data_IF_339948399809
#
_entry.id   IF_339948399809
#
_cell.length_a   1.000
_cell.length_b   1.000
_cell.length_c   1.000
_cell.angle_alpha   90.00
_cell.angle_beta   90.00
_cell.angle_gamma   90.00
#
_symmetry.space_group_name_H-M   'P 1'
#
loop_
_entity.id
_entity.type
_entity.pdbx_description
1 polymer ?
#
# COMPACT_ATOMS: atom_id res chain seq x y z
N UNK A 1 39.32 -12.94 26.06
CA UNK A 1 39.56 -11.91 26.58
C UNK A 1 38.20 -11.24 26.59
N UNK A 2 37.63 -11.07 27.71
CA UNK A 2 36.08 -11.00 28.19
C UNK A 2 36.07 -9.43 28.08
N UNK A 3 34.78 -8.76 26.77
CA UNK A 3 34.34 -7.58 27.33
C UNK A 3 33.21 -7.59 27.27
N UNK A 4 32.76 -7.89 28.90
CA UNK A 4 31.02 -8.01 29.53
C UNK A 4 31.22 -6.22 29.33
N UNK A 5 29.70 -5.97 28.38
CA UNK A 5 29.41 -4.63 28.29
C UNK A 5 29.04 -4.05 30.18
N UNK A 6 29.55 -2.54 30.12
CA UNK A 6 28.93 -2.43 31.07
C UNK A 6 27.64 -2.46 31.73
N UNK A 7 27.19 -2.53 32.58
CA UNK A 7 25.50 -2.39 33.04
C UNK A 7 25.05 -0.76 32.72
N UNK A 8 24.46 -0.39 32.77
CA UNK A 8 23.79 0.91 31.80
C UNK A 8 23.15 1.54 33.21
N UNK A 9 23.79 2.27 33.99
CA UNK A 9 23.67 3.11 35.09
C UNK A 9 22.11 3.01 35.59
N UNK A 10 21.67 3.21 36.48
CA UNK A 10 20.13 3.94 36.89
C UNK A 10 19.77 5.03 36.65
N UNK A 11 20.83 6.16 36.38
CA UNK A 11 21.25 7.03 35.89
C UNK A 11 20.42 7.81 34.47
N UNK A 12 21.33 6.66 33.90
CA UNK A 12 20.42 6.85 32.03
C UNK A 12 19.59 6.52 32.18
N UNK A 13 19.23 5.34 32.64
CA UNK A 13 17.52 4.48 32.57
C UNK A 13 16.56 6.34 33.09
N UNK A 14 16.85 6.66 34.50
CA UNK A 14 15.97 7.83 34.67
C UNK A 14 16.31 8.83 33.38
N UNK A 15 17.14 9.05 33.07
CA UNK A 15 17.11 10.12 32.15
C UNK A 15 16.69 9.67 30.60
N UNK A 16 16.76 9.00 30.32
CA UNK A 16 15.87 8.36 29.08
C UNK A 16 14.38 8.61 29.75
N UNK A 17 14.13 8.12 30.70
CA UNK A 17 11.97 8.24 30.81
C UNK A 17 12.05 9.49 31.21
N UNK A 18 12.56 10.43 31.98
CA UNK A 18 12.27 11.80 31.94
C UNK A 18 12.53 12.78 30.81
N UNK A 19 13.53 12.13 29.76
CA UNK A 19 13.73 12.88 28.16
C UNK A 19 12.65 12.42 27.00
N UNK A 20 12.26 11.53 27.75
CA UNK A 20 10.73 10.86 27.01
C UNK A 20 9.73 11.35 27.65
N UNK A 21 9.24 11.65 28.45
CA UNK A 21 8.20 12.43 29.17
C UNK A 21 8.18 13.84 28.68
N UNK A 22 9.44 14.20 28.49
CA UNK A 22 9.57 16.02 28.21
C UNK A 22 9.32 15.94 26.84
N UNK A 23 9.53 14.93 25.84
CA UNK A 23 9.40 15.17 24.21
C UNK A 23 7.98 14.84 24.07
N UNK A 24 7.29 13.81 24.75
CA UNK A 24 5.90 13.70 24.77
C UNK A 24 4.88 14.69 24.84
N UNK A 25 5.09 15.23 26.22
CA UNK A 25 4.56 16.87 26.41
C UNK A 25 4.98 17.82 25.09
N UNK A 26 6.12 17.77 24.96
CA UNK A 26 6.13 18.91 23.75
C UNK A 26 5.45 18.57 22.72
N UNK A 27 5.55 17.37 22.01
CA UNK A 27 4.69 17.03 21.29
C UNK A 27 3.36 17.20 21.27
N UNK A 28 2.84 16.73 22.04
CA UNK A 28 1.40 17.28 22.62
C UNK A 28 1.19 18.84 22.47
N UNK A 29 1.67 19.34 22.51
CA UNK A 29 1.60 20.79 22.78
C UNK A 29 1.95 21.63 21.08
N UNK A 30 2.67 20.72 20.35
CA UNK A 30 2.57 20.64 18.87
C UNK A 30 1.15 20.73 18.18
N UNK A 31 1.19 19.49 18.48
CA UNK A 31 -0.51 18.73 17.95
C UNK A 31 -1.37 19.84 18.38
N UNK A 32 -1.61 20.65 19.54
CA UNK A 32 -2.82 21.71 19.91
C UNK A 32 -2.51 22.73 19.52
N UNK A 33 -1.56 23.42 18.83
CA UNK A 33 -1.09 24.14 18.39
C UNK A 33 -1.86 23.86 16.46
N UNK A 34 -1.39 22.92 15.96
CA UNK A 34 -1.49 22.65 14.75
C UNK A 34 -3.30 22.56 14.68
N UNK A 35 -4.21 21.64 15.33
CA UNK A 35 -5.11 22.12 15.71
C UNK A 35 -6.21 23.07 15.96
N UNK A 36 -5.31 24.08 16.38
CA UNK A 36 -6.12 25.21 16.61
C UNK A 36 -5.68 25.99 15.29
N UNK A 37 -4.38 26.21 14.78
CA UNK A 37 -4.57 26.59 13.38
C UNK A 37 -5.25 26.09 12.45
N UNK A 38 -5.56 24.30 12.49
CA UNK A 38 -6.87 23.99 11.48
C UNK A 38 -8.26 24.67 12.05
N UNK A 39 -8.87 24.71 13.27
CA UNK A 39 -9.98 25.48 13.89
C UNK A 39 -9.96 26.79 13.18
N UNK A 40 -9.31 27.81 13.53
CA UNK A 40 -8.81 29.10 12.74
C UNK A 40 -8.34 29.06 10.84
N UNK A 41 -8.65 28.03 10.38
CA UNK A 41 -9.02 28.04 9.08
C UNK A 41 -7.24 28.04 8.53
N UNK A 42 -6.45 28.35 8.78
CA UNK A 42 -4.79 28.42 8.41
C UNK A 42 -4.38 27.87 7.81
N UNK A 43 -4.48 26.18 7.88
CA UNK A 43 -4.17 24.90 7.54
C UNK A 43 -5.26 24.25 6.90
N UNK A 44 -5.24 23.50 5.87
CA UNK A 44 -6.15 22.20 5.35
C UNK A 44 -5.97 20.90 6.19
N UNK A 45 -7.17 19.77 5.88
CA UNK A 45 -7.37 18.79 7.04
C UNK A 45 -5.82 18.01 6.39
N UNK A 46 -6.17 18.16 4.98
CA UNK A 46 -4.95 17.13 4.36
C UNK A 46 -3.28 17.55 4.92
N UNK A 47 -3.09 18.95 5.11
CA UNK A 47 -2.18 19.51 5.99
C UNK A 47 -1.58 19.36 7.08
N UNK A 48 -3.14 19.38 8.16
CA UNK A 48 -2.67 19.25 9.25
C UNK A 48 -2.49 17.19 9.55
N UNK A 49 -3.07 16.66 8.44
CA UNK A 49 -3.15 15.23 9.07
C UNK A 49 -1.51 15.08 8.03
N UNK A 50 -0.55 15.36 7.12
CA UNK A 50 0.74 15.38 6.74
C UNK A 50 1.48 15.79 8.09
N UNK A 51 1.16 16.91 8.68
CA UNK A 51 1.79 17.29 9.69
C UNK A 51 1.74 16.75 11.30
N UNK A 52 0.68 16.09 11.52
CA UNK A 52 0.50 15.12 12.80
C UNK A 52 1.49 13.53 11.85
N UNK A 53 1.27 13.34 10.83
CA UNK A 53 1.92 11.79 10.21
C UNK A 53 4.01 12.12 10.45
N UNK A 54 3.98 13.31 10.25
CA UNK A 54 5.32 13.55 10.17
C UNK A 54 5.98 13.70 12.38
N UNK A 55 5.03 14.15 12.98
CA UNK A 55 5.54 14.21 14.03
C UNK A 55 5.45 12.75 14.59
N UNK A 56 4.43 12.12 14.62
CA UNK A 56 4.18 10.15 14.78
C UNK A 56 5.69 9.46 14.33
N UNK A 57 5.88 9.81 12.40
CA UNK A 57 7.03 8.88 11.97
C UNK A 57 8.42 9.55 12.63
N UNK A 58 8.97 10.37 13.53
CA UNK A 58 9.70 10.45 14.36
C UNK A 58 10.62 9.87 16.16
N UNK A 59 9.11 9.27 15.86
CA UNK A 59 9.05 8.19 16.93
C UNK A 59 8.67 6.59 16.86
N UNK A 60 8.74 6.48 15.30
CA UNK A 60 8.30 4.99 14.91
C UNK A 60 9.49 4.54 15.19
N UNK A 61 9.45 3.18 15.14
CA UNK A 61 10.29 2.08 14.62
C UNK A 61 10.10 1.54 13.41
N UNK A 62 11.32 0.47 12.83
CA UNK A 62 10.73 -0.46 12.11
C UNK A 62 9.96 -1.09 11.76
N UNK A 63 9.64 -1.88 12.99
CA UNK A 63 8.48 -3.15 13.30
C UNK A 63 6.67 -2.40 12.79
N UNK A 64 7.14 -1.00 13.19
CA UNK A 64 5.84 -0.44 12.97
C UNK A 64 4.79 -0.19 11.64
N UNK A 65 6.02 -0.32 10.65
CA UNK A 65 5.86 0.00 9.33
C UNK A 65 5.90 -0.71 8.71
N UNK A 66 7.29 -2.49 8.55
CA UNK A 66 6.80 -2.71 7.72
C UNK A 66 6.19 -4.36 7.43
N UNK A 67 6.39 -4.36 6.36
CA UNK A 67 5.51 -6.33 5.52
C UNK A 67 6.08 -7.01 6.77
N UNK A 68 5.06 -7.58 7.39
CA UNK A 68 5.17 -8.74 7.92
C UNK A 68 6.00 -10.16 7.33
N UNK A 69 6.71 -10.69 8.01
CA UNK A 69 7.03 -11.98 7.27
C UNK A 69 6.44 -12.84 6.64
N UNK A 70 4.46 -12.97 7.24
CA UNK A 70 3.88 -13.94 6.38
C UNK A 70 3.29 -13.44 5.22
N UNK A 71 3.11 -11.79 5.25
CA UNK A 71 2.80 -11.44 3.84
C UNK A 71 3.76 -11.09 2.86
N UNK A 72 4.84 -11.48 2.89
CA UNK A 72 6.48 -10.65 2.47
C UNK A 72 5.97 -11.87 0.85
N UNK A 73 6.22 -10.87 -0.12
CA UNK A 73 5.64 -11.79 -1.47
C UNK A 73 7.52 -11.91 -2.02
N UNK A 74 7.96 -13.67 -1.98
CA UNK A 74 9.14 -13.52 -2.33
C UNK A 74 9.28 -14.76 -3.75
N UNK A 75 10.42 -14.65 -3.98
CA UNK A 75 10.85 -16.15 -5.24
C UNK A 75 11.77 -17.20 -4.45
N UNK A 76 11.29 -17.72 -5.41
CA UNK A 76 12.65 -19.03 -4.52
C UNK A 76 13.35 -19.33 -5.80
N UNK A 77 14.51 -20.08 -5.37
CA UNK A 77 15.65 -20.28 -6.38
C UNK A 77 14.84 -21.58 -7.29
N UNK A 78 14.01 -22.09 -6.90
CA UNK A 78 13.40 -23.04 -7.82
C UNK A 78 12.44 -22.73 -8.31
N UNK A 79 12.17 -21.42 -9.07
CA UNK A 79 11.42 -20.97 -9.16
C UNK A 79 11.59 -20.83 -10.79
N UNK A 80 10.85 -21.26 -11.85
CA UNK A 80 11.46 -20.82 -13.26
C UNK A 80 10.61 -19.62 -13.76
N UNK A 81 11.70 -18.92 -14.76
CA UNK A 81 11.48 -17.98 -15.30
C UNK A 81 10.32 -17.29 -15.52
N UNK A 82 9.66 -17.73 -16.31
CA UNK A 82 8.22 -18.09 -17.16
C UNK A 82 7.26 -17.82 -15.28
N UNK A 83 7.56 -18.67 -14.15
CA UNK A 83 6.77 -18.54 -13.42
C UNK A 83 6.70 -16.68 -12.51
N UNK A 84 8.46 -16.73 -12.36
CA UNK A 84 8.45 -15.38 -12.01
C UNK A 84 8.34 -14.07 -12.60
N UNK A 85 8.59 -14.71 -14.09
CA UNK A 85 7.66 -13.09 -14.42
C UNK A 85 6.12 -12.98 -13.96
N UNK A 86 5.03 -14.28 -14.54
CA UNK A 86 3.69 -14.20 -14.12
C UNK A 86 3.49 -13.75 -13.00
N UNK A 87 4.51 -14.03 -11.69
CA UNK A 87 3.88 -13.69 -10.22
C UNK A 87 4.64 -11.73 -10.39
N UNK A 88 5.69 -11.72 -10.61
CA UNK A 88 5.89 -10.33 -11.03
C UNK A 88 4.81 -9.38 -11.45
N UNK A 89 3.94 -10.10 -12.64
CA UNK A 89 2.93 -9.11 -13.13
C UNK A 89 1.71 -8.73 -12.66
N UNK A 90 1.45 -10.14 -11.81
CA UNK A 90 0.32 -10.30 -11.30
C UNK A 90 0.32 -9.45 -9.35
N UNK A 91 1.25 -9.57 -8.56
CA UNK A 91 1.70 -8.88 -7.56
C UNK A 91 2.18 -7.10 -8.12
N UNK A 92 2.63 -7.20 -9.24
CA UNK A 92 3.25 -5.52 -9.82
C UNK A 92 4.16 -4.86 -9.05
N UNK A 93 5.07 -6.13 -8.07
CA UNK A 93 5.72 -5.47 -7.51
C UNK A 93 7.05 -5.13 -8.54
N UNK A 94 8.08 -3.98 -7.85
CA UNK A 94 9.42 -3.84 -8.38
C UNK A 94 10.43 -4.51 -8.07
N UNK A 95 10.64 -5.44 -6.53
CA UNK A 95 11.40 -5.79 -6.37
C UNK A 95 10.66 -6.74 -5.01
N UNK A 96 11.70 -8.02 -5.40
CA UNK A 96 11.61 -9.12 -4.48
C UNK A 96 12.67 -9.70 -3.76
N UNK A 97 12.28 -10.18 -2.42
CA UNK A 97 13.14 -11.15 -1.84
C UNK A 97 13.49 -12.18 -2.53
N UNK A 98 15.06 -13.39 -3.15
CA UNK A 98 14.67 -14.10 -2.89
C UNK A 98 15.18 -15.26 -2.46
N UNK A 99 14.49 -15.78 -1.62
CA UNK A 99 15.13 -16.95 -0.89
C UNK A 99 15.56 -18.43 -1.11
N UNK A 100 16.38 -19.25 -0.51
CA UNK A 100 16.48 -21.17 -0.54
C UNK A 100 15.63 -21.61 -0.27
N UNK A 101 15.38 -21.96 0.44
CA UNK A 101 14.30 -22.98 0.83
C UNK A 101 13.04 -22.23 1.80
N UNK A 102 13.29 -21.50 2.61
CA UNK A 102 12.34 -20.57 3.86
C UNK A 102 12.74 -19.38 4.05
N UNK A 103 11.96 -18.42 4.17
CA UNK A 103 12.25 -16.88 4.26
C UNK A 103 13.35 -16.59 5.36
N UNK A 104 13.66 -17.20 6.06
CA UNK A 104 14.79 -17.10 6.85
C UNK A 104 16.51 -16.94 6.19
N UNK A 105 16.29 -17.41 4.73
CA UNK A 105 17.60 -17.63 4.15
C UNK A 105 17.28 -16.91 3.19
N UNK A 106 17.35 -15.13 2.91
CA UNK A 106 17.07 -14.09 1.84
C UNK A 106 18.42 -14.08 0.86
N UNK A 107 18.63 -14.83 0.29
CA UNK A 107 19.97 -14.82 -1.17
C UNK A 107 20.34 -13.52 -1.48
N UNK A 108 19.46 -12.44 -1.80
CA UNK A 108 19.57 -11.01 -2.18
C UNK A 108 18.05 -10.67 -3.01
N UNK A 109 18.34 -9.47 -3.42
CA UNK A 109 16.77 -8.82 -4.00
C UNK A 109 17.07 -9.18 -5.65
N UNK A 110 15.51 -9.91 -5.96
CA UNK A 110 15.47 -9.10 -7.54
C UNK A 110 14.30 -8.30 -7.89
N UNK A 111 15.39 -7.71 -9.33
CA UNK A 111 14.45 -6.42 -9.50
C UNK A 111 13.60 -6.52 -10.95
N UNK A 112 12.48 -6.47 -10.75
CA UNK A 112 11.39 -7.43 -11.84
C UNK A 112 12.19 -6.95 -13.30
N UNK A 113 12.41 -5.63 -13.36
CA UNK A 113 13.19 -4.80 -14.75
C UNK A 113 13.78 -5.99 -15.41
N UNK A 114 14.42 -6.47 -14.27
CA UNK A 114 15.99 -7.07 -14.53
C UNK A 114 15.49 -8.38 -15.64
N UNK A 115 14.32 -8.49 -15.30
CA UNK A 115 13.83 -9.84 -16.32
C UNK A 115 13.13 -9.50 -17.53
N UNK A 116 13.49 -8.31 -17.93
CA UNK A 116 13.03 -7.86 -19.55
C UNK A 116 14.48 -8.27 -20.03
N UNK A 117 15.55 -8.63 -19.68
CA UNK A 117 16.31 -9.05 -20.61
C UNK A 117 16.38 -10.37 -21.09
N UNK A 118 15.91 -10.80 -20.23
CA UNK A 118 15.63 -12.73 -20.79
C UNK A 118 14.03 -12.88 -21.13
N UNK A 119 13.43 -12.31 -21.39
CA UNK A 119 11.93 -12.25 -22.28
C UNK A 119 12.07 -13.05 -23.03
N UNK A 120 13.12 -12.67 -24.41
CA UNK A 120 13.83 -12.77 -25.72
C UNK A 120 14.40 -14.66 -25.82
N UNK A 121 15.46 -14.63 -24.69
CA UNK A 121 16.73 -15.62 -24.43
C UNK A 121 16.49 -16.25 -23.23
N UNK A 122 15.20 -16.71 -22.85
CA UNK A 122 14.99 -17.63 -21.43
C UNK A 122 15.76 -18.60 -20.94
N UNK A 123 16.93 -18.94 -22.01
CA UNK A 123 17.57 -20.32 -21.93
C UNK A 123 19.21 -19.97 -21.24
N UNK A 124 18.98 -18.50 -21.63
CA UNK A 124 20.59 -17.46 -20.49
C UNK A 124 20.14 -17.55 -19.32
N UNK A 125 18.34 -17.47 -19.00
CA UNK A 125 18.60 -17.00 -17.24
C UNK A 125 19.24 -17.24 -16.40
N UNK A 126 19.76 -17.38 -15.35
CA UNK A 126 20.40 -17.61 -14.33
C UNK A 126 19.91 -16.40 -13.02
N UNK A 127 19.15 -17.01 -11.86
CA UNK A 127 18.56 -16.29 -11.14
C UNK A 127 20.12 -15.81 -9.92
N UNK A 128 21.00 -16.01 -10.33
CA UNK A 128 22.24 -15.66 -9.31
C UNK A 128 23.15 -14.55 -9.84
N UNK A 129 23.51 -14.69 -11.11
CA UNK A 129 23.69 -13.34 -11.95
C UNK A 129 23.23 -12.27 -11.85
N UNK A 130 21.84 -11.98 -11.39
CA UNK A 130 20.95 -11.01 -11.07
C UNK A 130 20.34 -10.56 -9.98
N UNK A 131 20.52 -11.27 -8.35
CA UNK A 131 20.95 -10.69 -7.69
C UNK A 131 21.59 -9.74 -6.74
N UNK A 132 20.66 -8.69 -6.33
CA UNK A 132 21.77 -7.46 -5.69
C UNK A 132 21.91 -8.33 -3.80
N UNK A 133 22.67 -7.20 -3.19
CA UNK A 133 22.82 -8.00 -2.43
C UNK A 133 21.93 -7.34 -1.14
N UNK A 134 21.34 -8.05 -0.52
CA UNK A 134 20.06 -7.76 0.32
C UNK A 134 20.83 -6.52 1.35
N UNK A 135 20.07 -6.08 1.97
CA UNK A 135 20.58 -4.85 3.24
C UNK A 135 19.71 -5.17 4.42
N UNK A 136 20.01 -5.64 5.65
CA UNK A 136 19.99 -6.30 6.73
C UNK A 136 19.12 -5.18 7.79
N UNK A 137 18.10 -4.94 8.51
CA UNK A 137 17.77 -3.77 9.69
C UNK A 137 16.94 -4.34 10.51
N UNK A 138 17.57 -4.00 11.82
CA UNK A 138 16.91 -4.28 13.06
C UNK A 138 15.68 -3.99 13.12
N UNK A 139 14.62 -4.30 13.43
CA UNK A 139 13.06 -4.53 13.59
C UNK A 139 13.42 -2.92 14.76
N UNK A 140 13.90 -2.53 15.78
CA UNK A 140 13.72 -1.60 16.44
C UNK A 140 14.76 -0.48 16.08
N UNK A 141 14.78 -0.39 15.16
CA UNK A 141 15.84 0.91 14.29
C UNK A 141 14.59 2.00 13.81
N UNK A 142 14.81 3.06 14.59
CA UNK A 142 14.13 4.36 13.92
C UNK A 142 13.87 4.49 12.61
N UNK A 143 12.16 5.07 12.44
CA UNK A 143 12.19 5.13 10.77
C UNK A 143 12.83 6.55 10.30
N UNK A 144 12.99 7.40 10.86
CA UNK A 144 13.46 8.74 10.31
C UNK A 144 15.22 8.27 10.35
N UNK A 145 15.74 7.75 10.98
CA UNK A 145 17.54 6.76 10.79
C UNK A 145 17.14 5.84 9.51
N UNK A 146 16.26 5.28 9.18
CA UNK A 146 16.02 4.27 8.22
C UNK A 146 15.84 5.31 7.26
N UNK A 147 15.25 5.79 7.11
CA UNK A 147 15.30 6.65 6.02
C UNK A 147 16.12 7.56 5.07
N UNK A 148 17.00 8.26 6.33
CA UNK A 148 18.15 9.05 6.16
C UNK A 148 19.04 7.92 5.22
N UNK A 149 19.45 6.56 5.97
CA UNK A 149 20.52 5.94 5.14
C UNK A 149 19.88 4.89 4.11
N UNK A 150 18.63 5.07 3.79
CA UNK A 150 18.21 4.28 2.18
C UNK A 150 18.46 5.32 1.29
N UNK A 151 17.87 7.20 1.69
CA UNK A 151 18.20 8.16 0.83
C UNK A 151 20.25 8.13 -0.03
N UNK A 152 20.59 8.23 1.16
CA UNK A 152 22.09 7.77 1.22
C UNK A 152 22.75 7.12 0.21
N UNK A 153 22.37 5.97 0.53
CA UNK A 153 22.99 4.67 -0.09
C UNK A 153 21.97 4.35 -1.81
N UNK A 154 20.98 4.56 -1.62
CA UNK A 154 20.17 4.42 -2.99
C UNK A 154 19.51 3.19 -3.12
N UNK A 155 19.05 2.95 -1.77
CA UNK A 155 18.74 1.83 -1.16
C UNK A 155 16.85 1.86 -1.16
N UNK A 156 16.06 0.78 -1.69
CA UNK A 156 14.96 1.23 -2.00
C UNK A 156 14.32 -0.13 -1.06
N UNK A 157 14.79 -1.07 -1.09
CA UNK A 157 14.01 -2.57 0.08
C UNK A 157 15.13 -2.66 0.97
N UNK A 158 14.45 -3.24 2.47
CA UNK A 158 15.28 -3.92 3.43
C UNK A 158 14.84 -4.74 4.42
N UNK A 159 15.61 -5.77 4.13
CA UNK A 159 15.63 -7.15 4.92
C UNK A 159 15.57 -6.33 6.89
N UNK A 160 14.02 -7.17 7.01
CA UNK A 160 13.89 -6.50 8.41
C UNK A 160 14.30 -7.59 9.57
N UNK A 161 14.73 -7.98 10.49
CA UNK A 161 15.79 -8.80 11.42
C UNK A 161 15.11 -9.14 13.18
N UNK A 162 15.17 -9.47 13.77
CA UNK A 162 14.32 -9.46 14.88
C UNK A 162 16.08 -9.86 15.58
N UNK A 163 16.01 -10.01 17.37
CA UNK A 163 16.90 -9.76 18.16
C UNK A 163 17.64 -11.30 18.23
N UNK A 164 17.21 -12.01 17.64
CA UNK A 164 17.79 -13.02 17.66
C UNK A 164 18.55 -13.66 15.94
N UNK A 165 18.17 -12.78 15.29
CA UNK A 165 18.84 -12.51 13.58
C UNK A 165 17.65 -13.59 12.60
N UNK A 166 16.17 -13.67 12.89
CA UNK A 166 15.19 -14.31 12.46
C UNK A 166 14.64 -13.23 11.50
N UNK A 167 14.23 -13.42 10.43
CA UNK A 167 13.64 -12.32 9.51
C UNK A 167 12.10 -12.23 10.00
N UNK A 168 11.88 -11.41 10.13
CA UNK A 168 10.41 -10.35 10.78
C UNK A 168 9.83 -9.87 9.49
N UNK A 169 10.41 -9.36 8.36
CA UNK A 169 9.70 -8.70 7.74
C UNK A 169 10.63 -8.21 6.37
N UNK A 170 10.15 -7.16 5.49
CA UNK A 170 11.22 -6.21 4.94
C UNK A 170 9.96 -5.09 4.73
N UNK A 171 10.64 -3.82 4.67
CA UNK A 171 10.70 -2.52 4.77
C UNK A 171 11.10 -2.03 3.03
N UNK A 172 10.03 -1.00 2.33
CA UNK A 172 10.63 -0.36 1.20
C UNK A 172 10.39 1.29 1.47
N UNK A 173 11.26 1.60 0.55
CA UNK A 173 11.11 3.62 0.61
C UNK A 173 10.39 4.03 0.86
N UNK A 174 9.16 3.42 -0.60
CA UNK A 174 7.67 4.17 -0.61
C UNK A 174 6.88 3.63 0.48
N UNK A 175 6.71 2.39 1.26
CA UNK A 175 6.54 2.24 2.49
C UNK A 175 6.74 3.50 3.27
N UNK A 176 8.09 3.77 4.11
CA UNK A 176 8.58 4.93 4.69
C UNK A 176 7.98 6.29 4.22
N UNK A 177 7.83 6.55 2.88
CA UNK A 177 7.43 8.13 2.30
C UNK A 177 5.83 7.73 2.66
N UNK A 178 4.94 7.08 2.59
CA UNK A 178 3.68 6.80 2.62
C UNK A 178 3.47 7.28 4.52
N UNK A 179 4.18 6.43 5.66
CA UNK A 179 4.26 7.39 6.73
C UNK A 179 4.38 8.61 6.93
N UNK A 180 4.97 9.50 6.01
CA UNK A 180 4.97 10.45 6.00
C UNK A 180 3.66 11.70 5.49
N UNK A 181 3.78 11.05 4.29
CA UNK A 181 2.64 11.64 3.47
C UNK A 181 1.42 11.71 3.39
N UNK A 182 0.94 9.80 4.11
CA UNK A 182 -0.16 9.51 3.81
C UNK A 182 -0.58 8.11 3.38
N UNK A 183 -1.45 7.16 2.81
CA UNK A 183 -1.46 6.84 1.34
C UNK A 183 -1.60 8.23 0.46
N UNK A 184 -0.89 7.97 -0.33
CA UNK A 184 -0.34 8.47 -1.92
C UNK A 184 -1.90 8.14 -2.17
N UNK A 185 -2.49 8.81 -2.23
CA UNK A 185 -4.20 8.71 -3.56
C UNK A 185 -3.36 8.60 -4.70
N UNK A 186 -3.34 7.22 -5.52
CA UNK A 186 -3.24 6.96 -6.63
C UNK A 186 -4.22 7.74 -7.27
N UNK A 187 -3.40 8.73 -8.32
CA UNK A 187 -4.02 9.42 -9.91
C UNK A 187 -5.65 8.92 -10.17
N UNK A 188 -5.85 7.59 -9.06
CA UNK A 188 -7.38 7.26 -8.74
C UNK A 188 -7.94 6.99 -7.67
N UNK A 189 -7.27 7.36 -6.80
CA UNK A 189 -7.38 7.58 -5.10
C UNK A 189 -7.80 8.99 -5.13
N UNK A 190 -9.58 8.93 -4.51
CA UNK A 190 -10.32 9.92 -4.64
C UNK A 190 -10.57 10.69 -3.50
N UNK A 191 -10.73 12.31 -3.45
CA UNK A 191 -11.61 13.27 -2.34
C UNK A 191 -12.38 12.42 -1.91
N UNK A 192 -12.53 12.18 -0.75
CA UNK A 192 -13.62 11.20 -0.28
C UNK A 192 -14.83 12.93 -0.08
N UNK A 193 -14.64 13.68 -0.19
CA UNK A 193 -15.71 14.95 -0.38
C UNK A 193 -16.05 15.41 -1.04
N UNK A 194 -15.88 14.75 -2.67
CA UNK A 194 -15.99 14.77 -4.04
C UNK A 194 -17.50 14.07 -4.92
N UNK A 195 -18.09 14.22 -5.99
CA UNK A 195 -19.24 13.89 -6.28
C UNK A 195 -19.11 12.20 -6.46
N UNK A 196 -20.30 11.58 -5.95
CA UNK A 196 -20.24 9.90 -5.99
C UNK A 196 -19.87 9.80 -7.55
N UNK A 197 -20.24 10.26 -8.45
CA UNK A 197 -19.92 9.86 -10.15
C UNK A 197 -18.93 10.79 -10.66
N UNK A 198 -18.15 10.43 -11.25
CA UNK A 198 -17.28 11.24 -12.17
C UNK A 198 -16.80 10.67 -13.38
N UNK A 199 -17.37 11.61 -14.72
CA UNK A 199 -16.67 11.29 -15.94
C UNK A 199 -15.38 11.37 -16.16
N UNK A 200 -14.91 10.17 -16.45
CA UNK A 200 -13.14 10.00 -17.33
C UNK A 200 -13.14 10.19 -18.79
N UNK A 201 -14.18 10.08 -19.33
CA UNK A 201 -14.10 10.21 -20.72
C UNK A 201 -15.61 10.65 -21.26
N UNK A 202 -15.97 10.48 -22.59
CA UNK A 202 -17.63 11.13 -23.03
C UNK A 202 -18.32 10.13 -22.94
N UNK A 203 -18.01 8.65 -22.52
CA UNK A 203 -18.26 7.11 -22.50
C UNK A 203 -18.53 6.57 -21.54
N UNK A 204 -17.44 7.03 -20.41
CA UNK A 204 -17.11 6.14 -19.41
C UNK A 204 -16.88 7.62 -18.20
N UNK A 205 -17.22 6.52 -17.00
CA UNK A 205 -17.34 7.37 -15.56
C UNK A 205 -17.13 6.50 -14.63
N UNK A 206 -16.64 7.08 -13.34
CA UNK A 206 -16.36 6.69 -12.39
C UNK A 206 -17.15 6.66 -10.88
N UNK A 207 -17.67 5.33 -10.80
CA UNK A 207 -18.73 5.30 -9.38
C UNK A 207 -18.27 4.58 -8.43
N UNK A 208 -18.58 5.56 -6.89
CA UNK A 208 -18.46 4.92 -6.18
C UNK A 208 -19.03 3.73 -5.46
N UNK A 209 -18.75 2.53 -5.45
CA UNK A 209 -19.52 0.96 -4.80
C UNK A 209 -20.64 1.86 -4.02
N UNK A 210 -20.53 2.58 -2.77
CA UNK A 210 -21.48 3.06 -2.12
C UNK A 210 -22.22 3.97 -2.76
N UNK A 211 -22.40 4.53 -3.63
CA UNK A 211 -23.11 5.14 -4.83
C UNK A 211 -24.88 4.89 -4.27
N UNK A 212 -25.82 5.77 -4.13
CA UNK A 212 -27.04 5.48 -3.78
C UNK A 212 -27.96 4.77 -5.74
N UNK A 213 -28.36 3.86 -5.60
CA UNK A 213 -29.30 3.77 -7.11
C UNK A 213 -29.94 4.39 -7.41
N UNK A 214 -30.25 5.66 -6.10
CA UNK A 214 -31.36 6.66 -6.84
C UNK A 214 -30.76 8.16 -8.19
N UNK A 215 -29.10 7.88 -7.24
CA UNK A 215 -28.12 8.77 -7.57
C UNK A 215 -28.02 8.26 -9.01
N UNK A 216 -27.75 6.93 -9.21
CA UNK A 216 -27.43 6.63 -10.29
C UNK A 216 -28.11 6.54 -11.26
N UNK A 217 -29.17 6.31 -11.43
CA UNK A 217 -30.89 6.96 -12.04
C UNK A 217 -31.01 8.22 -12.26
N UNK A 218 -30.88 9.03 -11.38
CA UNK A 218 -31.21 10.50 -11.82
C UNK A 218 -29.81 11.00 -12.64
N UNK A 219 -28.73 10.14 -12.45
CA UNK A 219 -27.52 10.98 -13.10
C UNK A 219 -27.81 10.17 -14.88
N UNK A 220 -27.78 8.63 -14.95
CA UNK A 220 -27.85 8.18 -16.09
C UNK A 220 -29.12 8.54 -16.90
N UNK A 221 -30.25 8.30 -16.03
CA UNK A 221 -31.33 8.38 -16.76
C UNK A 221 -32.28 6.94 -16.72
N UNK A 222 -31.57 5.76 -15.75
CA UNK A 222 -32.01 4.04 -15.78
C UNK A 222 -33.07 4.36 -14.98
N UNK A 223 -33.66 3.31 -14.37
CA UNK A 223 -34.85 2.71 -13.66
C UNK A 223 -34.39 1.49 -12.58
N UNK A 224 -32.59 1.34 -12.38
CA UNK A 224 -32.55 0.75 -11.49
C UNK A 224 -33.51 0.54 -10.65
N UNK A 225 -33.60 -0.46 -9.69
CA UNK A 225 -33.83 -1.33 -8.66
C UNK A 225 -33.15 -2.02 -7.92
N UNK A 226 -33.71 -2.67 -6.27
CA UNK A 226 -33.06 -3.92 -5.66
C UNK A 226 -34.02 -3.40 -4.56
N UNK A 227 -34.47 -5.02 -4.36
CA UNK A 227 -35.08 -5.43 -2.84
C UNK A 227 -33.91 -5.28 -1.74
N UNK A 228 -32.95 -5.53 -1.71
CA UNK A 228 -31.85 -6.11 -0.98
C UNK A 228 -30.85 -5.28 -0.93
N UNK A 229 -30.55 -3.94 -1.60
CA UNK A 229 -28.97 -3.29 -1.85
C UNK A 229 -29.79 -1.49 -2.33
N UNK A 230 -29.58 -0.92 -1.57
CA UNK A 230 -29.53 0.94 -1.15
C UNK A 230 -28.41 1.22 -2.56
N UNK A 231 -27.30 0.38 -3.11
CA UNK A 231 -26.35 0.93 -3.36
C UNK A 231 -25.72 0.65 -4.68
N UNK A 232 -25.50 1.08 -5.74
CA UNK A 232 -24.82 0.37 -6.78
C UNK A 232 -24.03 -1.10 -6.94
N UNK A 233 -22.76 -0.70 -5.62
CA UNK A 233 -22.18 -2.43 -5.21
C UNK A 233 -22.98 -3.17 -4.67
N UNK A 234 -24.17 -2.64 -3.85
CA UNK A 234 -24.54 -3.81 -3.39
C UNK A 234 -25.56 -4.43 -4.58
N UNK A 235 -25.74 -3.95 -5.68
CA UNK A 235 -26.88 -4.12 -6.32
C UNK A 235 -25.65 -5.47 -7.50
N UNK A 236 -24.73 -4.94 -8.08
CA UNK A 236 -23.84 -5.37 -8.49
C UNK A 236 -23.53 -6.62 -7.85
N UNK A 237 -23.54 -6.91 -6.57
CA UNK A 237 -23.56 -8.19 -6.14
C UNK A 237 -24.08 -9.32 -6.16
N UNK A 238 -25.65 -8.71 -6.30
CA UNK A 238 -26.63 -9.16 -6.09
C UNK A 238 -26.92 -10.02 -7.39
N UNK A 239 -26.59 -9.30 -8.22
CA UNK A 239 -26.87 -9.59 -9.90
C UNK A 239 -25.97 -10.55 -10.62
N UNK A 240 -24.67 -10.80 -10.15
CA UNK A 240 -23.40 -11.27 -9.87
C UNK A 240 -23.54 -12.72 -9.17
N UNK A 241 -24.57 -12.53 -7.62
CA UNK A 241 -24.45 -13.71 -7.13
C UNK A 241 -22.99 -14.00 -5.97
N UNK A 242 -21.99 -12.87 -5.50
CA UNK A 242 -20.51 -12.95 -5.01
C UNK A 242 -20.39 -12.04 -5.39
N UNK A 243 -19.51 -11.98 -4.11
CA UNK A 243 -18.25 -10.70 -3.78
C UNK A 243 -17.14 -10.70 -5.22
N UNK A 244 -17.26 -9.68 -6.48
CA UNK A 244 -16.95 -9.79 -7.54
C UNK A 244 -15.52 -9.09 -7.23
N UNK A 245 -14.50 -9.70 -7.79
CA UNK A 245 -13.10 -9.49 -8.16
C UNK A 245 -12.76 -8.28 -9.35
N UNK A 246 -11.83 -7.77 -8.97
CA UNK A 246 -10.91 -6.32 -9.88
C UNK A 246 -11.45 -7.22 -11.07
N UNK A 247 -11.90 -6.18 -12.54
CA UNK A 247 -11.91 -6.97 -13.92
C UNK A 247 -12.96 -7.16 -14.29
N UNK A 248 -14.26 -7.63 -13.16
CA UNK A 248 -15.23 -8.24 -13.40
C UNK A 248 -16.44 -7.34 -13.86
N UNK A 249 -17.45 -8.18 -14.61
CA UNK A 249 -17.97 -7.19 -15.28
C UNK A 249 -19.67 -7.71 -15.35
N UNK A 250 -20.50 -7.02 -14.85
CA UNK A 250 -21.83 -7.22 -15.07
C UNK A 250 -22.34 -5.79 -15.83
N UNK A 251 -23.32 -6.49 -16.81
CA UNK A 251 -24.59 -5.28 -17.64
C UNK A 251 -25.95 -4.84 -16.42
N UNK A 252 -26.22 -3.90 -16.39
CA UNK A 252 -27.22 -3.34 -15.62
C UNK A 252 -27.73 -2.08 -16.41
N UNK A 253 -29.18 -2.42 -16.41
CA UNK A 253 -29.89 -0.91 -17.02
C UNK A 253 -29.52 -0.45 -18.56
N UNK A 254 -28.76 -1.26 -19.08
CA UNK A 254 -28.12 -0.22 -20.57
C UNK A 254 -26.52 0.16 -19.74
N UNK A 255 -26.11 0.04 -18.54
CA UNK A 255 -24.80 0.22 -18.17
C UNK A 255 -24.08 -0.99 -18.28
N UNK A 256 -22.73 -0.69 -18.62
CA UNK A 256 -21.48 -2.16 -18.51
C UNK A 256 -20.72 -1.59 -17.28
N UNK A 257 -20.74 -2.28 -16.46
CA UNK A 257 -20.12 -2.21 -14.64
C UNK A 257 -19.00 -3.07 -14.60
N UNK A 258 -17.87 -2.44 -14.52
CA UNK A 258 -16.63 -3.19 -14.56
C UNK A 258 -15.78 -2.70 -13.09
N UNK A 259 -15.78 -3.90 -12.04
CA UNK A 259 -14.81 -3.72 -10.89
C UNK A 259 -13.57 -2.96 -11.06
N UNK A 260 -13.47 -1.96 -10.83
CA UNK A 260 -11.96 -1.17 -10.97
C UNK A 260 -11.56 -1.51 -9.73
N UNK A 261 -11.60 -1.69 -8.22
CA UNK A 261 -11.03 -1.54 -6.89
C UNK A 261 -11.95 -2.59 -6.12
N UNK A 262 -11.72 -3.86 -5.46
CA UNK A 262 -12.38 -4.22 -4.34
C UNK A 262 -11.51 -4.98 -3.45
N UNK A 263 -11.98 -5.05 -2.48
CA UNK A 263 -11.23 -5.71 -1.17
C UNK A 263 -12.37 -7.01 -1.13
N UNK A 264 -11.29 -7.90 0.06
CA UNK A 264 -12.13 -9.44 0.49
C UNK A 264 -13.38 -9.64 0.64
N UNK A 265 -13.84 -8.09 1.61
CA UNK A 265 -15.00 -7.76 2.16
C UNK A 265 -16.32 -6.57 1.23
N UNK A 266 -15.35 -5.92 0.72
CA UNK A 266 -16.49 -5.17 -0.12
C UNK A 266 -15.94 -4.13 -1.56
N UNK A 267 -16.33 -3.97 -2.53
CA UNK A 267 -16.50 -3.28 -3.70
C UNK A 267 -16.02 -1.91 -3.04
N UNK A 268 -15.19 -1.25 -3.85
CA UNK A 268 -15.02 0.61 -3.18
C UNK A 268 -15.20 1.07 -5.07
N UNK A 269 -14.79 0.98 -5.96
CA UNK A 269 -14.75 1.53 -7.44
C UNK A 269 -15.22 0.68 -8.09
N UNK A 270 -16.36 1.19 -8.89
CA UNK A 270 -16.95 1.02 -10.91
C UNK A 270 -16.30 1.67 -11.63
N UNK A 271 -16.06 1.05 -13.01
CA UNK A 271 -15.87 1.88 -14.11
C UNK A 271 -17.70 1.89 -14.68
N UNK A 272 -18.34 2.50 -15.29
CA UNK A 272 -19.37 2.43 -15.97
C UNK A 272 -18.87 2.90 -17.13
N UNK A 273 -19.81 2.07 -18.19
CA UNK A 273 -19.84 2.43 -19.85
C UNK A 273 -21.19 2.37 -20.28
N UNK A 274 -21.69 3.00 -21.11
CA UNK A 274 -23.10 3.06 -21.60
C UNK A 274 -22.79 1.89 -22.61
N UNK A 275 -23.64 0.81 -23.12
CA UNK A 275 -23.96 -0.24 -23.60
C UNK A 275 -24.43 0.61 -24.94
N UNK A 276 -23.73 1.15 -26.38
CA UNK A 276 -24.20 1.23 -27.32
C UNK A 276 -25.74 -0.08 -27.98
N UNK A 277 -27.00 -0.17 -27.94
CA UNK A 277 -27.88 -1.20 -28.41
C UNK A 277 -27.25 -0.89 -29.82
N UNK A 278 -26.71 -1.79 -30.65
CA UNK A 278 -26.46 -2.41 -31.39
C UNK A 278 -27.52 -3.04 -32.57
N UNK A 279 -29.32 -2.28 -31.81
CA UNK A 279 -30.41 -2.52 -32.48
C UNK A 279 -30.46 -1.51 -33.07
N UNK A 280 -30.32 -1.34 -34.69
CA UNK A 280 -31.05 -0.18 -35.57
C UNK A 280 -30.41 -0.91 -36.86
N UNK A 281 -31.05 -1.74 -36.80
CA UNK A 281 -30.68 -2.64 -38.78
C UNK A 281 -31.56 -2.52 -39.46
#
# INVERSE_FOLDING_TARGET
>A
MDTAGKPESLFERLRRRFGRHRREARAEDILQMLQQARREQTIGVDTLQQLENVLRFSSMSVRDAMVSRARMDVIKTTDSIERIIGYAVETAHSRFPVIADDKDHVLGILHAKDLLKYTLNPEHFRLENILRPAVFVPESKSLHALLTELQQQRNHMVIVVDEYGGISGLLTFEDLIEQIVGKIEDEFDEDESADNIFPVSAERWRIKAATEIADINAFFGTDLSSEEADTIGGLLIEELGHLPGRGEKAQIGGLLFTVARADKRRLHTLMATRVKDDTAA
#
